data_IF_509123627529
#
_entry.id   IF_509123627529
#
_cell.length_a   1.000
_cell.length_b   1.000
_cell.length_c   1.000
_cell.angle_alpha   90.00
_cell.angle_beta   90.00
_cell.angle_gamma   90.00
#
_symmetry.space_group_name_H-M   'P 1'
#
loop_
_entity.id
_entity.type
_entity.pdbx_description
1 polymer ?
#
# COMPACT_ATOMS: atom_id res chain seq x y z
N UNK A 1 -13.35 2.65 50.08
CA UNK A 1 -12.93 1.75 49.30
C UNK A 1 -12.74 2.28 47.84
N UNK A 2 -11.03 3.22 47.35
CA UNK A 2 -11.48 4.07 46.27
C UNK A 2 -10.81 3.18 45.49
N UNK A 3 -11.47 3.88 44.12
CA UNK A 3 -11.90 3.04 42.65
C UNK A 3 -10.29 4.16 42.01
N UNK A 4 -9.22 3.54 42.59
CA UNK A 4 -8.14 3.63 41.39
C UNK A 4 -8.35 4.00 39.80
N UNK A 5 -8.39 5.13 39.32
CA UNK A 5 -8.60 5.31 37.75
C UNK A 5 -7.19 5.60 37.41
N UNK A 6 -7.23 4.96 36.72
CA UNK A 6 -5.42 4.76 35.81
C UNK A 6 -5.69 5.90 34.93
N UNK A 7 -4.97 6.31 35.22
CA UNK A 7 -4.78 7.80 34.42
C UNK A 7 -3.38 7.21 33.10
N UNK A 8 -4.27 6.50 32.02
CA UNK A 8 -2.95 6.57 31.15
C UNK A 8 -2.70 7.92 30.47
N UNK A 9 -1.21 8.24 29.82
CA UNK A 9 -0.86 9.32 29.63
C UNK A 9 -2.26 9.35 27.96
N UNK A 10 -2.66 10.94 28.30
CA UNK A 10 -2.91 11.24 26.71
C UNK A 10 -2.45 11.90 25.78
N UNK A 11 -1.12 11.25 25.89
CA UNK A 11 -0.25 11.39 24.61
C UNK A 11 -0.02 10.75 23.34
N UNK A 12 -0.96 9.66 23.12
CA UNK A 12 -0.59 8.76 22.67
C UNK A 12 -1.92 8.25 21.50
N UNK A 13 -2.91 9.05 21.52
CA UNK A 13 -3.84 9.18 21.01
C UNK A 13 -3.91 9.56 19.59
N UNK A 14 -3.83 8.83 18.45
CA UNK A 14 -4.35 9.04 17.42
C UNK A 14 -5.39 10.13 17.02
N UNK A 15 -5.19 11.26 16.55
CA UNK A 15 -6.14 11.94 16.25
C UNK A 15 -6.83 11.79 14.76
N UNK A 16 -6.45 11.17 13.89
CA UNK A 16 -6.64 11.04 12.79
C UNK A 16 -7.86 9.69 12.62
N UNK A 17 -8.20 9.78 12.21
CA UNK A 17 -9.56 8.70 11.14
C UNK A 17 -8.75 7.83 10.19
N UNK A 18 -7.34 7.49 10.24
CA UNK A 18 -6.45 6.67 9.48
C UNK A 18 -5.18 6.47 10.54
N UNK A 19 -4.86 5.60 10.46
CA UNK A 19 -3.16 5.08 10.79
C UNK A 19 -2.19 5.84 9.65
N UNK A 20 -1.22 6.73 10.80
CA UNK A 20 -0.42 7.54 9.84
C UNK A 20 0.57 6.37 9.35
N UNK A 21 1.52 6.25 8.38
CA UNK A 21 2.54 5.42 8.11
C UNK A 21 3.89 4.85 9.07
N UNK A 22 3.95 5.67 9.87
CA UNK A 22 4.73 5.48 10.92
C UNK A 22 4.39 5.68 12.19
N UNK A 23 3.16 4.72 12.40
CA UNK A 23 2.07 5.02 13.60
C UNK A 23 2.12 6.57 14.12
N UNK A 24 2.50 7.28 14.60
CA UNK A 24 2.29 8.79 14.41
C UNK A 24 3.32 9.87 13.64
N UNK A 25 2.52 10.66 13.53
CA UNK A 25 3.16 12.18 12.82
C UNK A 25 4.58 12.24 13.04
N UNK A 26 4.90 12.32 14.14
CA UNK A 26 6.63 12.54 14.68
C UNK A 26 7.23 11.14 14.65
N UNK A 27 7.39 10.55 13.82
CA UNK A 27 7.88 9.54 13.29
C UNK A 27 8.12 9.36 11.58
N UNK A 28 7.28 10.31 11.35
CA UNK A 28 7.58 10.09 9.80
C UNK A 28 8.76 10.78 9.29
N UNK A 29 9.66 11.95 10.08
CA UNK A 29 11.03 11.92 9.64
C UNK A 29 12.24 11.10 9.45
N UNK A 30 11.65 10.15 10.25
CA UNK A 30 12.78 8.80 10.57
C UNK A 30 12.32 7.54 9.85
N UNK A 31 10.84 7.66 9.71
CA UNK A 31 10.33 6.43 8.86
C UNK A 31 11.37 6.04 7.39
N UNK A 32 11.91 6.60 6.36
CA UNK A 32 12.26 6.29 5.44
C UNK A 32 13.65 5.46 5.92
N UNK A 33 14.55 5.89 6.87
CA UNK A 33 15.98 5.66 7.56
C UNK A 33 15.06 4.10 8.49
N UNK A 34 13.69 4.29 9.25
CA UNK A 34 13.51 2.63 9.61
C UNK A 34 13.44 1.70 8.50
N UNK A 35 12.60 2.21 7.74
CA UNK A 35 12.01 1.13 5.77
C UNK A 35 13.50 0.58 6.26
N UNK A 36 14.62 1.62 5.71
CA UNK A 36 15.55 1.11 5.03
C UNK A 36 16.56 0.49 6.25
N UNK A 37 16.21 -0.09 7.20
CA UNK A 37 17.20 -0.48 8.32
C UNK A 37 16.18 -2.19 8.61
N UNK A 38 15.16 -1.52 8.38
CA UNK A 38 13.78 -2.89 8.56
C UNK A 38 14.48 -3.88 7.43
N UNK A 39 15.46 -3.37 6.43
CA UNK A 39 15.48 -4.13 5.38
C UNK A 39 14.06 -4.35 4.52
N UNK A 40 12.96 -2.91 3.85
CA UNK A 40 12.34 -3.00 3.03
C UNK A 40 12.95 -2.90 2.05
N UNK A 41 13.84 -2.87 1.61
CA UNK A 41 14.53 -2.60 0.07
C UNK A 41 14.31 -3.77 -0.89
N UNK A 42 14.64 -5.36 -0.75
CA UNK A 42 14.57 -6.44 -1.31
C UNK A 42 13.12 -6.60 -1.13
N UNK A 43 12.05 -6.54 -0.41
CA UNK A 43 10.60 -6.57 -0.57
C UNK A 43 10.42 -5.41 -1.71
N UNK A 44 10.29 -4.36 -1.64
CA UNK A 44 9.90 -3.53 -2.66
C UNK A 44 10.56 -4.27 -4.15
N UNK A 45 11.56 -4.43 -4.09
CA UNK A 45 11.94 -4.69 -5.12
C UNK A 45 11.91 -6.19 -5.87
N UNK A 46 11.44 -6.94 -4.99
CA UNK A 46 10.83 -8.31 -5.28
C UNK A 46 9.25 -8.21 -6.15
N UNK A 47 8.56 -6.93 -5.02
CA UNK A 47 7.02 -6.85 -5.93
C UNK A 47 7.52 -6.01 -7.45
N UNK A 48 8.14 -5.14 -7.61
CA UNK A 48 8.02 -4.53 -8.48
C UNK A 48 8.49 -5.14 -9.68
N UNK A 49 9.47 -5.95 -9.51
CA UNK A 49 9.80 -7.53 -9.98
C UNK A 49 9.05 -8.08 -10.82
N UNK A 50 7.98 -8.54 -9.81
CA UNK A 50 6.97 -9.73 -10.06
C UNK A 50 5.74 -9.17 -10.70
N UNK A 51 5.06 -7.37 -10.32
CA UNK A 51 4.45 -6.60 -11.26
C UNK A 51 4.94 -6.74 -12.91
N UNK A 52 6.07 -6.78 -13.14
CA UNK A 52 6.76 -6.84 -14.78
C UNK A 52 6.12 -5.46 -15.43
N UNK A 53 5.94 -4.73 -14.73
CA UNK A 53 5.33 -3.53 -15.78
C UNK A 53 5.98 -3.61 -17.01
N UNK A 54 4.84 -3.12 -18.24
CA UNK A 54 4.91 -2.32 -18.98
C UNK A 54 4.95 -0.97 -19.41
N UNK A 55 5.43 -0.73 -20.63
CA UNK A 55 5.39 0.58 -21.35
C UNK A 55 3.73 1.08 -21.28
N UNK A 56 3.82 2.23 -20.89
CA UNK A 56 2.07 2.66 -20.84
C UNK A 56 1.19 2.46 -19.94
N UNK A 57 1.60 1.62 -18.77
CA UNK A 57 0.35 0.77 -18.10
C UNK A 57 -0.01 1.95 -16.76
N UNK A 58 -1.03 2.21 -16.93
CA UNK A 58 -1.80 2.67 -15.85
C UNK A 58 -1.54 2.00 -14.50
N UNK A 59 -0.97 2.60 -13.66
CA UNK A 59 -0.64 1.94 -11.98
C UNK A 59 -1.42 2.89 -11.00
N UNK A 60 -1.76 2.31 -10.28
CA UNK A 60 -2.25 2.54 -9.03
C UNK A 60 -1.99 2.25 -7.79
N UNK A 61 -1.12 2.76 -7.05
CA UNK A 61 -0.22 2.37 -5.60
C UNK A 61 -1.14 2.53 -4.47
N UNK A 62 -1.68 1.77 -3.93
CA UNK A 62 -2.53 1.88 -2.09
C UNK A 62 -1.86 1.68 -1.17
N UNK A 63 -2.02 3.28 -0.58
CA UNK A 63 -1.14 3.13 0.54
C UNK A 63 -0.38 3.36 0.61
N UNK A 64 0.70 4.84 -0.62
CA UNK A 64 1.88 4.54 -1.01
C UNK A 64 2.63 5.14 0.43
N UNK A 65 2.57 5.79 1.48
CA UNK A 65 2.91 6.53 2.70
C UNK A 65 4.17 7.42 2.20
N UNK A 66 5.14 7.41 2.17
CA UNK A 66 6.14 8.23 1.72
C UNK A 66 6.89 8.02 0.34
N UNK A 67 6.50 6.80 -0.82
CA UNK A 67 6.39 7.12 -1.57
C UNK A 67 7.63 5.95 -2.17
N UNK A 68 8.30 5.15 -1.16
CA UNK A 68 9.37 4.41 -1.23
C UNK A 68 9.00 3.43 -2.33
N UNK A 69 7.80 2.62 -2.72
CA UNK A 69 7.76 2.13 -3.78
C UNK A 69 7.46 2.72 -4.91
N UNK A 70 6.39 3.88 -4.88
CA UNK A 70 6.08 4.54 -6.13
C UNK A 70 7.52 4.99 -6.94
N UNK A 71 8.48 5.59 -6.48
CA UNK A 71 9.83 6.07 -6.56
C UNK A 71 10.47 5.08 -7.68
N UNK A 72 10.41 3.52 -7.01
CA UNK A 72 11.74 1.85 -7.56
C UNK A 72 10.42 1.42 -8.81
N UNK A 73 8.59 2.02 -8.27
CA UNK A 73 8.02 1.77 -9.90
C UNK A 73 8.55 2.32 -10.97
N UNK A 74 8.62 3.70 -10.68
CA UNK A 74 9.07 4.86 -11.84
C UNK A 74 10.60 4.88 -12.31
N UNK A 75 11.52 4.27 -11.43
CA UNK A 75 12.39 3.69 -11.89
C UNK A 75 12.86 2.56 -12.64
N UNK A 76 12.03 1.00 -12.31
CA UNK A 76 12.07 0.42 -12.56
C UNK A 76 11.02 0.67 -14.35
N UNK A 77 10.03 1.23 -14.41
CA UNK A 77 9.35 1.81 -15.58
C UNK A 77 9.10 3.31 -16.09
N UNK A 78 9.77 3.93 -16.46
CA UNK A 78 9.80 4.88 -16.91
C UNK A 78 8.64 5.46 -17.63
N UNK A 79 7.93 4.68 -18.28
CA UNK A 79 7.31 5.21 -19.12
C UNK A 79 5.61 5.02 -18.39
N UNK A 80 5.44 4.33 -17.05
CA UNK A 80 4.55 3.99 -16.69
C UNK A 80 3.40 5.28 -15.98
N UNK A 81 2.48 5.57 -15.98
CA UNK A 81 1.73 6.28 -15.57
C UNK A 81 1.12 6.06 -14.55
N UNK A 82 1.64 6.70 -13.02
CA UNK A 82 0.99 6.08 -11.61
C UNK A 82 0.50 7.08 -10.82
N UNK A 83 -0.22 6.79 -10.04
CA UNK A 83 -1.52 7.00 -9.40
C UNK A 83 -1.26 6.87 -7.93
N UNK A 84 -0.50 7.21 -6.69
CA UNK A 84 -0.19 6.79 -5.82
C UNK A 84 -1.07 8.02 -4.89
N UNK A 85 -1.74 6.56 -3.86
CA UNK A 85 -2.63 7.40 -3.09
C UNK A 85 -2.76 7.06 -1.38
N UNK A 86 -2.47 7.69 -0.47
CA UNK A 86 -2.59 7.19 0.75
C UNK A 86 -3.61 8.48 1.38
N UNK A 87 -4.23 8.33 2.64
CA UNK A 87 -4.86 9.15 3.63
C UNK A 87 -4.50 9.96 3.90
N UNK A 88 -2.77 10.16 4.52
CA UNK A 88 -2.47 11.26 5.13
C UNK A 88 -1.80 12.09 4.26
N UNK A 89 -2.24 13.54 4.28
CA UNK A 89 -1.75 14.52 3.37
C UNK A 89 0.01 14.89 3.73
N UNK A 90 0.59 14.20 4.82
CA UNK A 90 2.09 14.68 5.07
C UNK A 90 2.76 13.77 4.45
N UNK A 91 2.46 12.39 4.51
CA UNK A 91 3.14 11.32 3.83
C UNK A 91 3.53 11.89 2.45
N UNK A 92 1.85 11.91 1.46
CA UNK A 92 1.66 12.28 0.46
C UNK A 92 2.55 13.68 0.08
N UNK A 93 2.73 14.64 0.95
CA UNK A 93 3.84 15.90 0.77
C UNK A 93 5.33 15.40 0.25
N UNK A 94 5.91 14.43 1.49
CA UNK A 94 6.75 13.72 1.30
C UNK A 94 6.96 12.85 0.05
N UNK A 95 6.16 12.42 -0.33
CA UNK A 95 5.94 11.31 -1.15
C UNK A 95 6.39 12.20 -2.91
N UNK A 96 5.39 13.33 -2.62
CA UNK A 96 5.86 14.18 -3.89
C UNK A 96 7.30 14.95 -3.95
N UNK A 97 7.73 15.34 -2.86
CA UNK A 97 9.69 16.06 -2.31
C UNK A 97 10.51 14.88 -3.24
N UNK A 98 10.19 13.54 -2.72
CA UNK A 98 10.98 12.20 -3.27
C UNK A 98 10.96 12.22 -5.02
N UNK A 99 9.54 12.60 -5.53
CA UNK A 99 9.61 12.44 -6.78
C UNK A 99 9.71 13.46 -8.15
N UNK A 100 10.11 14.34 -6.76
CA UNK A 100 10.34 15.85 -7.48
C UNK A 100 11.17 15.34 -9.28
N UNK A 101 10.45 15.55 -9.98
CA UNK A 101 11.17 15.66 -11.58
C UNK A 101 10.86 14.48 -11.84
N UNK A 102 10.19 13.58 -11.85
CA UNK A 102 9.73 12.14 -12.15
C UNK A 102 8.50 12.59 -12.79
N UNK A 103 8.00 12.47 -14.19
CA UNK A 103 6.89 12.61 -15.01
C UNK A 103 5.89 11.23 -14.65
N UNK A 104 4.82 11.88 -14.94
CA UNK A 104 3.59 10.15 -15.24
C UNK A 104 3.57 10.10 -13.43
N UNK A 105 3.94 10.77 -12.72
CA UNK A 105 3.96 10.49 -11.14
C UNK A 105 2.56 11.60 -10.62
N UNK A 106 1.08 11.21 -10.22
CA UNK A 106 0.18 11.92 -9.14
C UNK A 106 0.08 11.37 -8.36
N UNK A 107 0.14 12.20 -7.11
CA UNK A 107 -0.58 11.93 -5.57
C UNK A 107 -1.49 12.36 -5.58
N UNK A 108 -2.96 11.08 -4.66
CA UNK A 108 -3.98 11.87 -4.44
C UNK A 108 -4.53 11.17 -3.10
N UNK A 109 -5.10 12.44 -2.52
CA UNK A 109 -5.58 11.66 -1.05
C UNK A 109 -6.80 11.01 -1.14
N UNK A 110 -6.58 9.79 -0.74
CA UNK A 110 -7.62 8.36 -0.87
C UNK A 110 -7.64 7.70 0.50
N UNK A 111 -9.15 7.35 0.26
CA UNK A 111 -8.98 6.38 1.59
C UNK A 111 -9.12 4.47 0.13
N UNK A 112 -8.26 3.70 0.92
CA UNK A 112 -8.63 2.60 0.26
C UNK A 112 -9.28 1.49 0.00
N UNK A 113 -10.78 1.92 0.73
CA UNK A 113 -11.69 1.58 0.84
C UNK A 113 -13.07 2.60 -0.35
N UNK A 114 -12.56 3.75 -0.52
CA UNK A 114 -13.60 4.47 -1.14
C UNK A 114 -12.23 5.22 -2.41
N UNK A 115 -12.08 4.95 -3.57
CA UNK A 115 -11.21 5.39 -4.67
C UNK A 115 -12.21 6.41 -5.17
N UNK A 116 -11.32 7.53 -5.58
CA UNK A 116 -12.28 8.30 -6.60
C UNK A 116 -11.64 8.21 -7.94
N UNK A 117 -12.23 7.02 -8.35
CA UNK A 117 -11.18 6.49 -9.82
C UNK A 117 -12.57 5.99 -10.55
N UNK A 118 -12.64 5.85 -11.82
CA UNK A 118 -13.47 5.44 -12.47
C UNK A 118 -13.30 3.83 -12.75
N UNK A 119 -14.43 3.24 -12.86
CA UNK A 119 -14.29 1.45 -13.33
C UNK A 119 -13.12 1.17 -14.08
N UNK A 120 -12.30 -0.01 -14.07
CA UNK A 120 -11.47 -0.07 -15.06
C UNK A 120 -10.34 1.14 -15.65
N UNK A 121 -10.29 1.81 -14.86
CA UNK A 121 -9.42 3.05 -14.74
C UNK A 121 -7.87 2.13 -15.11
N UNK A 122 -7.54 1.33 -14.28
CA UNK A 122 -5.87 0.86 -14.30
C UNK A 122 -5.81 -0.54 -14.95
N UNK A 123 -4.66 -0.51 -14.93
CA UNK A 123 -4.16 -1.55 -15.78
C UNK A 123 -3.49 -2.61 -14.51
N UNK A 124 -2.64 -1.84 -13.59
CA UNK A 124 -1.93 -2.65 -12.42
C UNK A 124 -2.23 -1.86 -11.03
N UNK A 125 -2.67 -2.60 -9.95
CA UNK A 125 -2.75 -2.19 -8.27
C UNK A 125 -1.98 -2.51 -7.76
N UNK A 126 -0.79 -2.17 -7.07
CA UNK A 126 0.37 -2.25 -6.17
C UNK A 126 0.10 -2.17 -4.56
N UNK A 127 0.50 -2.77 -3.43
CA UNK A 127 -0.16 -2.12 -2.58
C UNK A 127 1.48 -3.02 -1.20
N UNK A 128 1.83 -2.32 -0.69
CA UNK A 128 2.65 -2.89 -0.04
C UNK A 128 2.61 -2.14 1.61
N UNK A 129 2.74 -2.85 2.67
CA UNK A 129 2.69 -2.95 4.09
C UNK A 129 1.91 -2.18 4.99
N UNK A 130 0.67 -1.97 4.01
CA UNK A 130 -0.82 -1.63 4.05
C UNK A 130 -1.64 -1.82 4.92
N UNK A 131 -2.24 -3.22 3.93
CA UNK A 131 -3.49 -3.64 4.59
C UNK A 131 -3.37 -4.31 6.05
N UNK A 132 -2.51 -4.88 6.62
CA UNK A 132 -2.49 -5.35 7.50
C UNK A 132 -2.90 -4.39 9.17
N UNK A 133 -2.42 -2.28 8.63
CA UNK A 133 -3.23 -1.99 9.53
C UNK A 133 -5.04 -1.49 9.36
N UNK A 134 -5.83 -1.96 8.46
CA UNK A 134 -7.15 -2.45 8.23
C UNK A 134 -7.63 -3.09 9.35
N UNK A 135 -8.71 -3.09 9.40
CA UNK A 135 -9.53 -3.64 10.43
C UNK A 135 -10.55 -4.48 8.92
N UNK A 136 -10.90 -5.97 9.36
CA UNK A 136 -11.24 -6.91 8.94
C UNK A 136 -12.45 -6.26 7.27
N UNK A 137 -13.43 -5.53 8.10
CA UNK A 137 -14.25 -4.52 7.22
C UNK A 137 -13.66 -3.70 6.01
N UNK A 138 -13.02 -3.03 6.96
CA UNK A 138 -12.10 -1.71 5.43
C UNK A 138 -11.03 -2.59 4.51
N UNK A 139 -10.37 -3.86 5.18
CA UNK A 139 -10.05 -4.61 3.93
C UNK A 139 -10.56 -5.51 2.93
N UNK A 140 -12.31 -5.94 3.51
CA UNK A 140 -13.03 -6.17 2.35
C UNK A 140 -13.23 -4.87 1.51
N UNK A 141 -13.92 -3.78 2.13
CA UNK A 141 -13.99 -2.10 0.89
C UNK A 141 -12.85 -2.20 0.20
N UNK A 142 -11.77 -2.07 0.77
CA UNK A 142 -10.66 -1.89 0.29
C UNK A 142 -10.28 -3.09 -1.26
N UNK A 143 -10.71 -4.33 -0.80
CA UNK A 143 -10.35 -5.26 -1.75
C UNK A 143 -11.35 -5.15 -2.78
N UNK A 144 -13.01 -4.56 -2.71
CA UNK A 144 -13.91 -4.66 -3.56
C UNK A 144 -13.29 -3.25 -4.50
N UNK A 145 -12.41 -1.87 -3.82
CA UNK A 145 -13.04 -0.79 -4.29
C UNK A 145 -11.55 -1.21 -5.46
N UNK A 146 -10.33 -2.09 -5.05
CA UNK A 146 -9.04 -2.26 -5.59
C UNK A 146 -9.79 -3.20 -7.23
N UNK A 147 -10.69 -4.06 -7.08
CA UNK A 147 -11.02 -4.94 -7.99
C UNK A 147 -12.48 -3.67 -9.08
N UNK A 148 -12.86 -3.48 -8.49
CA UNK A 148 -13.55 -2.05 -9.29
C UNK A 148 -13.00 -1.32 -10.13
N UNK A 149 -11.53 -0.83 -9.63
CA UNK A 149 -10.91 0.18 -10.50
C UNK A 149 -9.74 -0.05 -10.88
N UNK A 150 -9.28 -1.91 -10.79
CA UNK A 150 -8.60 -2.31 -12.14
C UNK A 150 -9.59 -2.86 -13.55
N UNK A 151 -9.23 -2.79 -14.79
CA UNK A 151 -9.40 -3.07 -15.89
C UNK A 151 -9.51 -4.75 -15.70
N UNK A 152 -10.81 -5.68 -16.66
CA UNK A 152 -11.11 -6.57 -16.72
C UNK A 152 -9.17 -6.95 -17.37
N UNK A 153 -8.42 -8.40 -16.61
CA UNK A 153 -7.36 -8.75 -17.13
C UNK A 153 -6.62 -8.05 -16.23
N UNK A 154 -6.69 -7.28 -15.39
CA UNK A 154 -5.96 -6.24 -14.35
C UNK A 154 -5.25 -7.23 -13.13
N UNK A 155 -4.40 -6.76 -12.84
CA UNK A 155 -3.57 -7.39 -11.86
C UNK A 155 -2.93 -6.41 -10.57
N UNK A 156 -3.49 -7.14 -9.49
CA UNK A 156 -3.19 -6.59 -8.46
C UNK A 156 -1.89 -7.56 -7.54
N UNK A 157 -0.54 -6.65 -7.34
CA UNK A 157 0.06 -7.39 -6.70
C UNK A 157 0.06 -6.80 -4.85
N UNK A 158 0.52 -7.64 -4.31
CA UNK A 158 0.54 -7.19 -2.84
C UNK A 158 1.87 -7.96 -1.82
N UNK A 159 2.42 -7.22 -1.18
CA UNK A 159 3.00 -7.38 0.02
C UNK A 159 3.37 -7.22 0.81
N UNK A 160 2.86 -8.02 2.54
CA UNK A 160 2.22 -7.79 3.40
C UNK A 160 2.79 -8.66 3.98
N UNK A 161 3.12 -8.01 5.76
CA UNK A 161 3.08 -9.26 6.95
C UNK A 161 1.56 -9.72 7.11
N UNK A 162 1.24 -11.08 8.22
CA UNK A 162 -0.08 -11.40 8.50
C UNK A 162 -0.57 -11.85 6.98
N UNK A 163 -0.20 -12.10 5.80
CA UNK A 163 -0.87 -12.53 4.94
C UNK A 163 -1.77 -13.89 4.74
N UNK A 164 -1.70 -14.37 5.38
CA UNK A 164 -1.92 -15.95 5.47
C UNK A 164 -3.80 -15.62 5.25
N UNK A 165 -4.62 -14.46 5.58
CA UNK A 165 -5.65 -14.48 5.00
C UNK A 165 -6.25 -13.90 3.79
N UNK A 166 -5.06 -12.95 3.39
CA UNK A 166 -5.80 -12.32 2.22
C UNK A 166 -5.97 -12.97 1.31
N UNK A 167 -5.66 -14.41 0.85
CA UNK A 167 -6.15 -14.76 -0.68
C UNK A 167 -7.10 -15.07 -0.60
N UNK A 168 -7.81 -15.71 0.71
CA UNK A 168 -9.26 -15.54 1.10
C UNK A 168 -10.44 -14.47 1.04
N UNK A 169 -9.50 -13.09 1.40
CA UNK A 169 -10.07 -12.00 1.30
C UNK A 169 -10.33 -11.48 -0.09
N UNK A 170 -9.46 -12.10 -0.95
CA UNK A 170 -9.42 -11.33 -2.43
C UNK A 170 -9.98 -12.16 -3.16
N UNK A 171 -10.09 -13.12 -2.87
CA UNK A 171 -11.06 -14.46 -4.07
C UNK A 171 -12.89 -13.99 -3.24
N UNK A 172 -13.11 -13.98 -2.46
CA UNK A 172 -14.36 -13.39 -2.10
C UNK A 172 -14.52 -11.91 -2.51
N UNK A 173 -13.47 -11.33 -3.07
CA UNK A 173 -13.54 -9.59 -4.00
C UNK A 173 -14.29 -10.08 -5.46
N UNK A 174 -13.64 -11.07 -5.85
CA UNK A 174 -13.57 -11.63 -7.44
C UNK A 174 -12.28 -11.95 -7.66
N UNK A 175 -11.04 -12.01 -6.99
CA UNK A 175 -10.03 -12.19 -7.65
C UNK A 175 -9.74 -13.75 -7.94
N UNK A 176 -9.18 -13.52 -9.18
CA UNK A 176 -8.44 -14.97 -9.15
C UNK A 176 -6.82 -14.99 -7.90
N UNK A 177 -6.78 -15.10 -6.97
CA UNK A 177 -5.72 -15.17 -6.26
C UNK A 177 -4.75 -15.87 -5.91
N UNK A 178 -3.28 -15.68 -5.93
CA UNK A 178 -2.39 -16.62 -5.35
C UNK A 178 -1.33 -16.38 -4.93
N UNK A 179 -0.75 -17.06 -4.13
CA UNK A 179 0.66 -16.91 -3.03
C UNK A 179 1.81 -17.30 -3.84
N UNK A 180 2.85 -15.97 -4.65
CA UNK A 180 3.45 -15.96 -5.35
C UNK A 180 5.18 -15.67 -4.75
N UNK A 181 5.23 -15.94 -3.34
CA UNK A 181 6.34 -15.88 -3.22
C UNK A 181 5.89 -15.76 -1.73
N UNK A 182 7.50 -15.71 -0.59
CA UNK A 182 7.10 -15.29 0.57
C UNK A 182 8.59 -14.67 0.65
N UNK A 183 8.86 -13.77 2.16
CA UNK A 183 9.95 -12.87 2.23
C UNK A 183 10.28 -12.52 4.17
N UNK A 184 11.48 -12.53 4.48
CA UNK A 184 11.02 -12.20 5.67
C UNK A 184 12.17 -10.54 5.85
N UNK A 185 11.33 -9.90 6.70
CA UNK A 185 12.21 -8.73 7.59
C UNK A 185 12.74 -8.67 8.51
N UNK A 186 13.62 -8.65 9.12
CA UNK A 186 14.24 -8.32 10.51
C UNK A 186 13.44 -7.26 11.23
N UNK A 187 12.86 -7.78 12.15
CA UNK A 187 11.80 -7.02 12.79
C UNK A 187 10.32 -6.99 12.75
N UNK A 188 9.93 -7.40 11.47
CA UNK A 188 8.48 -7.51 10.68
C UNK A 188 8.06 -9.24 10.79
N UNK A 189 8.98 -10.07 10.97
CA UNK A 189 8.74 -10.99 10.65
C UNK A 189 8.49 -11.39 8.93
N UNK A 190 7.68 -12.61 8.80
CA UNK A 190 7.32 -12.93 7.32
C UNK A 190 6.70 -12.20 6.65
N UNK A 191 7.08 -11.97 6.04
CA UNK A 191 6.22 -11.02 4.28
C UNK A 191 5.59 -12.60 3.49
N UNK A 192 4.26 -12.13 3.11
CA UNK A 192 3.64 -13.05 2.06
C UNK A 192 3.36 -11.73 0.83
N UNK A 193 3.98 -12.99 -0.70
CA UNK A 193 3.72 -11.85 -1.82
C UNK A 193 2.60 -12.44 -2.54
N UNK A 194 1.26 -11.61 -2.81
CA UNK A 194 0.47 -12.20 -3.44
C UNK A 194 0.13 -11.32 -5.07
N UNK A 195 -0.06 -12.29 -5.90
CA UNK A 195 -0.67 -12.06 -7.24
C UNK A 195 -2.27 -12.02 -7.27
N UNK A 196 -3.19 -11.52 -7.53
CA UNK A 196 -4.51 -11.13 -7.49
C UNK A 196 -5.32 -10.37 -8.90
N UNK A 197 -5.90 -11.12 -10.05
CA UNK A 197 -5.86 -11.24 -11.10
C UNK A 197 -7.73 -10.81 -11.15
N UNK A 198 -7.82 -9.62 -11.92
CA UNK A 198 -9.61 -9.38 -12.06
C UNK A 198 -9.45 -10.22 -13.23
N UNK A 199 -10.75 -11.00 -13.25
CA UNK A 199 -11.29 -11.64 -13.96
C UNK A 199 -11.47 -11.17 -15.19
N UNK A 200 -11.19 -11.55 -16.68
CA UNK A 200 -11.68 -10.92 -18.17
C UNK A 200 -13.33 -11.04 -18.44
#
# INVERSE_FOLDING_TARGET
MDFMTEHRPHLLKNRHDYLPAAGHDAFLPGYDLLTRVLGMNPAYRELVTQAGLTAGQRVIEIGCGTGNLTMRVKKACATADIVATDPDPRALQRAQRKTKGMTGVRFERAYAQELPFDDGGFDVALSSMMLHHLDEATKAAAAAEVFRVLQPGGVLHVVDVRGDALPQLLQKAGFDCAVVGYGNIRLAGKLTYLRATRPA
#
